data_IF_925099847950
#
_entry.id   IF_925099847950
#
_cell.length_a   1.000
_cell.length_b   1.000
_cell.length_c   1.000
_cell.angle_alpha   90.00
_cell.angle_beta   90.00
_cell.angle_gamma   90.00
#
_symmetry.space_group_name_H-M   'P 1'
#
loop_
_entity.id
_entity.type
_entity.pdbx_description
1 polymer ?
#
# COMPACT_ATOMS: atom_id res chain seq x y z
N UNK A 1 -14.91 -6.90 -2.53
CA UNK A 1 -14.10 -6.55 -1.86
C UNK A 1 -12.94 -6.37 -2.85
N UNK A 2 -12.52 -5.43 -2.93
CA UNK A 2 -11.09 -4.98 -3.64
C UNK A 2 -10.29 -4.87 -3.57
N UNK A 3 -8.63 -5.20 -3.55
CA UNK A 3 -7.52 -4.83 -3.34
C UNK A 3 -6.22 -3.99 -4.18
N UNK A 4 -5.92 -3.42 -3.61
CA UNK A 4 -4.92 -2.46 -4.64
C UNK A 4 -3.63 -2.25 -4.03
N UNK A 5 -2.66 -3.07 -4.94
CA UNK A 5 -1.33 -2.99 -4.60
C UNK A 5 -0.21 -1.86 -4.95
N UNK A 6 0.20 -0.99 -4.12
CA UNK A 6 1.58 -0.31 -4.29
C UNK A 6 2.65 -0.85 -4.61
N UNK A 7 3.35 -1.41 -6.12
CA UNK A 7 4.59 -1.80 -5.75
C UNK A 7 6.16 -0.62 -5.77
N UNK A 8 7.10 -1.07 -4.73
CA UNK A 8 8.06 -0.59 -4.23
C UNK A 8 8.52 -1.43 -3.79
N UNK A 9 10.03 -0.69 -3.35
CA UNK A 9 11.07 -1.41 -2.19
C UNK A 9 11.18 -0.95 -0.81
N UNK A 10 10.86 -1.00 0.44
CA UNK A 10 10.99 -0.69 1.28
C UNK A 10 12.57 -0.12 1.52
N UNK A 11 12.41 0.81 2.48
CA UNK A 11 13.78 1.68 2.94
C UNK A 11 14.06 2.85 2.87
N UNK A 12 14.71 3.34 3.14
CA UNK A 12 14.60 5.22 2.97
C UNK A 12 16.17 5.32 1.70
N UNK A 13 16.45 4.53 0.95
CA UNK A 13 17.44 4.56 0.08
C UNK A 13 16.45 4.18 -1.35
N UNK A 14 15.57 3.72 -1.31
CA UNK A 14 15.04 3.59 -2.15
C UNK A 14 13.14 4.53 -2.33
N UNK A 15 13.61 5.51 -1.24
CA UNK A 15 12.45 6.60 -1.15
C UNK A 15 12.22 7.73 -2.44
N UNK A 16 10.77 7.83 -2.99
CA UNK A 16 10.56 8.90 -3.77
C UNK A 16 11.74 8.34 -5.51
N UNK A 17 11.95 6.94 -5.62
CA UNK A 17 12.28 6.44 -6.81
C UNK A 17 11.37 5.91 -7.73
N UNK A 18 12.14 6.39 -8.72
CA UNK A 18 10.87 6.00 -9.81
C UNK A 18 10.17 4.46 -9.76
N UNK A 19 10.59 3.69 -9.15
CA UNK A 19 10.04 2.65 -8.50
C UNK A 19 9.49 2.29 -7.53
N UNK A 20 9.19 3.33 -6.84
CA UNK A 20 8.32 3.48 -5.51
C UNK A 20 7.06 4.18 -6.11
N UNK A 21 6.76 4.70 -7.20
CA UNK A 21 5.15 5.46 -7.30
C UNK A 21 4.76 4.68 -7.22
N UNK A 22 4.47 3.61 -7.00
CA UNK A 22 3.23 2.48 -6.49
C UNK A 22 3.02 2.84 -5.06
N UNK A 23 3.88 2.80 -4.24
CA UNK A 23 3.41 3.27 -3.11
C UNK A 23 3.04 4.79 -2.67
N UNK A 24 3.40 5.80 -3.71
CA UNK A 24 3.01 7.71 -3.47
C UNK A 24 1.75 7.44 -4.09
N UNK A 25 1.34 6.03 -5.01
CA UNK A 25 -0.31 6.13 -5.26
C UNK A 25 -1.03 5.97 -4.49
N UNK A 26 -0.57 4.58 -3.67
CA UNK A 26 -1.00 4.04 -2.48
C UNK A 26 -1.28 5.38 -1.25
N UNK A 27 -0.52 5.85 -0.94
CA UNK A 27 -0.36 6.91 -0.40
C UNK A 27 -1.34 7.86 -0.35
N UNK A 28 -1.28 8.83 -1.54
CA UNK A 28 -2.64 9.53 -1.72
C UNK A 28 -3.75 9.31 -2.06
N UNK A 29 -3.83 7.84 -2.28
CA UNK A 29 -5.08 7.24 -2.22
C UNK A 29 -5.70 7.06 -0.81
N UNK A 30 -4.91 6.25 0.02
CA UNK A 30 -4.96 6.58 1.34
C UNK A 30 -5.77 7.35 2.02
N UNK A 31 -5.34 8.80 1.93
CA UNK A 31 -5.33 9.72 2.45
C UNK A 31 -7.04 10.53 1.97
N UNK A 32 -7.50 9.75 0.65
CA UNK A 32 -8.33 10.31 -0.23
C UNK A 32 -9.80 9.36 0.23
N UNK A 33 -9.38 7.67 0.73
CA UNK A 33 -10.61 7.29 0.98
C UNK A 33 -10.65 6.74 2.29
N UNK A 34 -9.52 6.49 2.98
CA UNK A 34 -9.36 6.23 4.19
C UNK A 34 -8.63 7.32 5.48
N UNK A 35 -9.26 8.52 5.53
CA UNK A 35 -8.82 9.68 6.02
C UNK A 35 -8.58 9.06 7.59
N UNK A 36 -7.71 9.00 8.16
CA UNK A 36 -7.61 9.00 9.38
C UNK A 36 -7.23 7.60 10.10
N UNK A 37 -7.40 6.64 9.26
CA UNK A 37 -7.05 5.28 9.29
C UNK A 37 -5.62 4.84 9.62
N UNK A 38 -5.07 4.30 10.74
CA UNK A 38 -3.84 3.62 10.99
C UNK A 38 -3.56 2.21 10.29
N UNK A 39 -1.98 2.71 9.19
CA UNK A 39 -2.18 1.52 8.92
C UNK A 39 -1.54 0.27 10.05
N UNK A 40 -1.82 -1.20 9.60
CA UNK A 40 -1.65 -2.33 10.18
C UNK A 40 -0.50 -2.57 9.68
N UNK A 41 0.58 -3.77 9.95
CA UNK A 41 1.28 -4.84 9.92
C UNK A 41 0.78 -6.21 8.97
N UNK A 42 0.54 -6.32 7.86
CA UNK A 42 0.09 -7.74 7.72
C UNK A 42 0.21 -8.07 6.41
N UNK A 43 0.40 -9.44 5.91
CA UNK A 43 0.86 -9.48 5.04
C UNK A 43 2.14 -9.34 4.19
N UNK A 44 2.90 -9.58 4.99
CA UNK A 44 4.39 -8.74 4.70
C UNK A 44 4.58 -7.67 4.15
N UNK A 45 3.63 -6.47 4.29
CA UNK A 45 3.51 -5.48 4.38
C UNK A 45 2.51 -4.38 5.42
N UNK A 46 2.59 -2.74 4.80
CA UNK A 46 1.51 -1.92 5.20
C UNK A 46 -0.13 -2.19 4.92
N UNK A 47 -0.63 -2.48 5.71
CA UNK A 47 -2.11 -2.78 4.90
C UNK A 47 -3.16 -1.44 5.73
N UNK A 48 -3.89 -0.84 4.57
CA UNK A 48 -5.47 -0.17 5.51
C UNK A 48 -6.39 -0.73 4.90
N UNK A 49 -7.38 -1.12 5.36
CA UNK A 49 -8.65 -1.64 5.27
C UNK A 49 -9.69 -0.52 5.40
N UNK A 50 -10.75 -0.20 4.47
CA UNK A 50 -11.67 0.41 4.68
C UNK A 50 -12.75 0.79 3.45
N UNK A 51 -13.89 1.56 3.78
CA UNK A 51 -14.96 1.01 2.68
C UNK A 51 -15.10 2.58 1.95
N UNK A 52 -14.87 2.62 0.38
CA UNK A 52 -15.23 3.31 -0.52
C UNK A 52 -16.61 3.30 -0.56
N UNK A 53 -17.42 4.11 -0.25
CA UNK A 53 -18.89 3.72 -0.37
C UNK A 53 -19.72 2.54 -0.04
N UNK A 54 -19.98 1.89 -0.84
CA UNK A 54 -20.45 0.30 -0.35
C UNK A 54 -19.80 -0.67 -1.36
N UNK A 55 -18.35 -0.54 -1.30
CA UNK A 55 -17.09 -1.26 -1.37
C UNK A 55 -16.10 -1.34 -0.85
N UNK A 56 -16.12 -2.87 -0.15
CA UNK A 56 -14.70 -3.04 0.57
C UNK A 56 -13.22 -3.06 0.09
N UNK A 57 -12.51 -1.98 0.64
CA UNK A 57 -11.18 -1.94 0.04
C UNK A 57 -10.36 -2.15 0.76
N UNK A 58 -9.17 -2.88 0.58
CA UNK A 58 -7.92 -3.03 0.75
C UNK A 58 -6.76 -2.45 0.21
N UNK A 59 -5.72 -1.61 0.89
CA UNK A 59 -4.87 -1.20 0.29
C UNK A 59 -3.64 -1.78 1.02
N UNK A 60 -2.46 -1.90 0.22
CA UNK A 60 -1.40 -2.81 0.82
C UNK A 60 0.05 -2.33 -0.36
N UNK A 61 1.12 -2.43 0.90
CA UNK A 61 1.94 -1.70 0.07
C UNK A 61 2.98 -2.78 1.11
N UNK A 62 3.63 -3.57 0.19
CA UNK A 62 4.22 -4.83 0.68
C UNK A 62 5.99 -3.87 1.07
N UNK A 63 6.29 -4.68 1.73
CA UNK A 63 7.57 -4.62 2.91
C UNK A 63 8.54 -5.74 2.40
N UNK A 64 8.50 -6.39 1.65
CA UNK A 64 9.25 -7.21 0.96
C UNK A 64 10.01 -6.37 -0.31
N UNK A 65 11.23 -6.87 -0.81
CA UNK A 65 12.02 -6.34 -2.14
C UNK A 65 10.62 -6.67 -3.39
N UNK A 66 10.85 -5.84 -4.60
CA UNK A 66 9.57 -5.55 -5.21
C UNK A 66 10.30 -7.31 -6.43
N UNK A 67 11.39 -8.05 -5.84
CA UNK A 67 11.34 -9.34 -6.67
C UNK A 67 10.55 -10.44 -6.33
N UNK A 68 10.02 -10.50 -4.45
CA UNK A 68 9.07 -11.08 -3.96
C UNK A 68 8.22 -10.30 -3.58
N UNK A 69 7.13 -9.26 -4.24
CA UNK A 69 5.85 -8.96 -3.87
C UNK A 69 4.87 -10.00 -3.84
N UNK A 70 5.25 -11.03 -4.74
CA UNK A 70 4.38 -11.86 -4.74
C UNK A 70 4.09 -12.79 -3.60
N UNK A 71 5.18 -12.95 -2.49
CA UNK A 71 4.59 -13.47 -1.44
C UNK A 71 3.69 -12.51 -0.59
N UNK A 72 3.50 -11.09 -1.27
CA UNK A 72 2.17 -10.41 -0.30
C UNK A 72 1.14 -10.20 -0.32
#
# INVERSE_FOLDING_TARGET
>A
MKLIVGIGNPGVEYDRTRHNVGFEVVDRLARRIAPGEVARSRFHGSTIETMDGDEKVMLLKPTTYVNRSGES
#
